data_IF_998145874779
#
_entry.id   IF_998145874779
#
_cell.length_a   1.000
_cell.length_b   1.000
_cell.length_c   1.000
_cell.angle_alpha   90.00
_cell.angle_beta   90.00
_cell.angle_gamma   90.00
#
_symmetry.space_group_name_H-M   'P 1'
#
loop_
_entity.id
_entity.type
_entity.pdbx_description
1 polymer ?
#
# COMPACT_ATOMS: atom_id res chain seq x y z
N UNK A 1 1.91 -3.95 -13.88
CA UNK A 1 2.07 -4.47 -12.72
C UNK A 1 3.54 -5.52 -12.80
N UNK A 2 4.17 -5.28 -11.60
CA UNK A 2 5.19 -6.70 -11.11
C UNK A 2 4.71 -7.90 -10.50
N UNK A 3 4.21 -9.18 -11.65
CA UNK A 3 3.45 -10.37 -11.05
C UNK A 3 3.82 -10.23 -9.20
N UNK A 4 2.50 -10.59 -8.61
CA UNK A 4 2.85 -10.93 -7.37
C UNK A 4 3.04 -12.41 -7.27
N UNK A 5 3.90 -12.04 -5.78
CA UNK A 5 4.92 -13.28 -5.66
C UNK A 5 4.56 -13.42 -4.08
N UNK A 6 3.74 -12.76 -3.33
CA UNK A 6 3.19 -13.31 -2.58
C UNK A 6 1.42 -13.80 -2.06
N UNK A 7 1.16 -14.63 -1.13
CA UNK A 7 -0.14 -15.04 -0.73
C UNK A 7 -1.18 -13.47 -0.78
N UNK A 8 -0.52 -12.61 -0.01
CA UNK A 8 -1.44 -11.10 0.02
C UNK A 8 -1.26 -10.56 -1.17
N UNK A 9 -0.31 -11.11 -2.35
CA UNK A 9 -0.33 -9.83 -3.52
C UNK A 9 -1.40 -9.71 -4.20
N UNK A 10 -2.84 -10.94 -3.92
CA UNK A 10 -3.98 -10.69 -4.52
C UNK A 10 -5.28 -9.75 -3.82
N UNK A 11 -4.92 -9.56 -2.53
CA UNK A 11 -6.14 -8.63 -1.55
C UNK A 11 -5.21 -7.43 -1.65
N UNK A 12 -3.84 -7.15 -1.69
CA UNK A 12 -3.70 -5.58 -1.81
C UNK A 12 -3.52 -5.63 -3.31
N UNK A 13 -3.61 -5.87 -4.48
CA UNK A 13 -3.77 -5.43 -5.50
C UNK A 13 -5.66 -5.11 -5.71
N UNK A 14 -6.03 -6.10 -5.32
CA UNK A 14 -7.67 -5.79 -4.87
C UNK A 14 -8.00 -4.49 -4.69
N UNK A 15 -7.29 -4.44 -3.11
CA UNK A 15 -7.62 -3.22 -2.51
C UNK A 15 -7.48 -1.67 -3.80
N UNK A 16 -6.09 -1.92 -4.22
CA UNK A 16 -5.63 -1.15 -5.12
C UNK A 16 -7.02 -1.00 -6.61
N UNK A 17 -7.10 -2.11 -6.86
CA UNK A 17 -7.93 -1.65 -8.20
C UNK A 17 -9.38 -1.16 -7.58
N UNK A 18 -9.76 -1.62 -6.58
CA UNK A 18 -11.18 -0.98 -6.30
C UNK A 18 -10.74 0.54 -5.80
N UNK A 19 -10.13 1.10 -5.17
CA UNK A 19 -9.94 2.21 -5.12
C UNK A 19 -9.64 3.15 -6.18
N UNK A 20 -8.73 2.21 -7.22
CA UNK A 20 -8.59 3.45 -8.21
C UNK A 20 -9.76 3.05 -9.00
N UNK A 21 -10.67 2.68 -8.82
CA UNK A 21 -11.90 2.19 -10.04
C UNK A 21 -13.08 3.33 -9.19
N UNK A 22 -12.82 3.47 -8.00
CA UNK A 22 -13.72 4.43 -6.92
C UNK A 22 -13.36 5.86 -7.40
N UNK A 23 -11.77 6.13 -7.22
CA UNK A 23 -11.73 7.41 -7.22
C UNK A 23 -11.40 7.76 -8.87
N UNK A 24 -11.06 7.23 -9.73
CA UNK A 24 -11.13 7.33 -11.22
C UNK A 24 -12.84 7.27 -11.43
N UNK A 25 -13.35 7.09 -10.74
CA UNK A 25 -15.34 7.46 -11.10
C UNK A 25 -15.48 8.75 -10.66
N UNK A 26 -15.17 8.87 -9.68
CA UNK A 26 -15.16 10.46 -8.89
C UNK A 26 -14.61 11.17 -9.53
N UNK A 27 -13.38 11.11 -10.12
CA UNK A 27 -12.35 12.21 -11.30
C UNK A 27 -13.12 12.37 -12.18
N UNK A 28 -13.49 11.55 -13.25
CA UNK A 28 -13.93 11.87 -14.31
C UNK A 28 -15.57 12.50 -13.84
N UNK A 29 -16.22 12.20 -13.05
CA UNK A 29 -17.71 12.89 -13.17
C UNK A 29 -16.96 14.33 -12.25
N UNK A 30 -16.10 14.46 -11.70
CA UNK A 30 -16.43 16.04 -11.14
C UNK A 30 -15.76 16.80 -11.75
N UNK A 31 -14.64 16.40 -13.45
CA UNK A 31 -14.07 16.75 -14.16
C UNK A 31 -15.79 17.01 -15.47
N UNK A 32 -16.40 15.93 -15.61
CA UNK A 32 -17.74 16.28 -16.14
C UNK A 32 -18.52 17.30 -15.89
N UNK A 33 -18.97 17.85 -14.65
CA UNK A 33 -19.39 18.18 -13.97
C UNK A 33 -18.84 20.16 -14.02
N UNK A 34 -17.87 19.88 -13.71
CA UNK A 34 -16.86 20.87 -14.15
C UNK A 34 -16.82 22.16 -15.38
N UNK A 35 -16.83 20.88 -16.15
CA UNK A 35 -16.52 21.25 -17.36
C UNK A 35 -18.28 21.49 -18.65
N UNK A 36 -19.04 20.95 -17.89
CA UNK A 36 -20.38 21.14 -18.12
C UNK A 36 -21.08 22.88 -17.07
N UNK A 37 -20.55 23.01 -16.08
CA UNK A 37 -20.93 24.58 -15.00
C UNK A 37 -20.01 25.26 -15.99
N UNK A 38 -18.69 25.12 -16.27
CA UNK A 38 -18.11 26.09 -16.87
C UNK A 38 -18.81 26.99 -18.46
N UNK A 39 -18.88 25.81 -19.22
CA UNK A 39 -19.17 26.06 -20.25
C UNK A 39 -21.06 26.64 -20.48
N UNK A 40 -22.04 25.98 -19.26
CA UNK A 40 -23.39 26.24 -19.44
C UNK A 40 -23.53 27.87 -18.98
N UNK A 41 -22.58 28.30 -17.62
CA UNK A 41 -22.58 29.47 -16.84
C UNK A 41 -21.26 30.23 -17.35
N UNK A 42 -20.74 30.03 -18.42
CA UNK A 42 -19.54 31.22 -19.08
C UNK A 42 -20.63 32.60 -19.35
N UNK A 43 -19.80 33.82 -18.95
CA UNK A 43 -20.14 35.06 -19.26
C UNK A 43 -21.21 35.26 -20.72
N UNK A 44 -22.16 35.78 -20.57
CA UNK A 44 -22.51 36.47 -21.62
C UNK A 44 -23.04 37.97 -21.95
N UNK A 45 -23.27 38.60 -22.92
CA UNK A 45 -23.38 39.97 -22.85
C UNK A 45 -25.59 40.00 -22.45
N UNK A 46 -25.26 40.88 -21.37
CA UNK A 46 -26.68 41.57 -21.09
C UNK A 46 -26.71 40.54 -20.27
N UNK A 47 -26.61 39.06 -19.86
CA UNK A 47 -26.75 38.60 -18.69
C UNK A 47 -26.15 38.84 -17.76
N UNK A 48 -26.87 39.18 -16.66
CA UNK A 48 -26.30 39.27 -15.10
C UNK A 48 -25.83 38.00 -14.58
N UNK A 49 -25.06 37.54 -13.77
CA UNK A 49 -24.59 36.58 -12.72
C UNK A 49 -25.83 36.27 -11.65
N UNK A 50 -26.61 35.21 -11.44
CA UNK A 50 -27.25 35.00 -10.59
C UNK A 50 -26.52 34.76 -9.66
N UNK A 51 -27.08 35.20 -8.00
CA UNK A 51 -26.22 34.98 -6.67
C UNK A 51 -27.25 34.07 -5.97
N UNK A 52 -26.45 33.18 -5.58
CA UNK A 52 -26.86 31.50 -4.90
C UNK A 52 -25.90 32.10 -3.46
N UNK A 53 -27.10 31.88 -2.43
CA UNK A 53 -26.88 32.75 -0.82
C UNK A 53 -26.18 31.09 -0.25
N UNK A 54 -26.74 29.77 -0.94
CA UNK A 54 -26.60 28.41 0.02
C UNK A 54 -27.21 28.72 0.88
N UNK A 55 -28.26 29.49 1.38
CA UNK A 55 -28.86 29.23 2.75
C UNK A 55 -30.53 28.29 2.87
N UNK A 56 -30.79 28.43 1.18
CA UNK A 56 -31.83 27.71 1.20
C UNK A 56 -31.87 25.98 1.11
N UNK A 57 -32.95 25.48 1.70
CA UNK A 57 -32.91 24.06 1.98
C UNK A 57 -32.75 23.53 0.80
N UNK A 58 -33.15 23.72 -0.52
CA UNK A 58 -32.90 23.46 -1.38
C UNK A 58 -31.72 23.48 -2.39
N UNK A 59 -31.01 24.36 -1.71
CA UNK A 59 -30.13 24.87 -2.62
C UNK A 59 -28.45 23.50 -1.92
N UNK A 60 -28.45 23.66 -0.27
CA UNK A 60 -27.79 22.83 0.62
C UNK A 60 -27.76 21.21 0.06
N UNK A 61 -28.69 20.94 -0.78
CA UNK A 61 -29.02 19.73 -1.46
C UNK A 61 -27.86 19.21 -2.07
N UNK A 62 -27.25 20.46 -3.18
CA UNK A 62 -26.46 19.81 -3.91
C UNK A 62 -24.95 20.09 -3.73
N UNK A 63 -24.55 20.16 -2.34
CA UNK A 63 -23.55 20.42 -1.17
C UNK A 63 -23.37 18.77 -0.49
N UNK A 64 -24.69 18.12 -0.01
CA UNK A 64 -24.92 17.56 1.22
C UNK A 64 -24.70 16.05 0.68
N UNK A 65 -25.55 15.80 -1.14
CA UNK A 65 -25.91 14.62 -1.78
C UNK A 65 -24.21 13.96 -1.80
N UNK A 66 -23.34 14.87 -2.72
CA UNK A 66 -22.24 14.78 -3.27
C UNK A 66 -21.48 14.09 -2.00
N UNK A 67 -21.09 14.98 -1.01
CA UNK A 67 -20.59 14.57 0.64
C UNK A 67 -20.82 13.40 1.35
N UNK A 68 -22.66 13.27 1.70
CA UNK A 68 -22.35 12.23 1.82
C UNK A 68 -22.13 10.29 1.27
N UNK A 69 -22.76 10.74 -0.26
CA UNK A 69 -21.91 9.71 -1.04
C UNK A 69 -20.95 9.23 -0.94
N UNK A 70 -19.77 10.65 -0.78
CA UNK A 70 -18.61 10.24 -0.86
C UNK A 70 -18.04 9.25 0.36
N UNK A 71 -18.89 9.62 1.47
CA UNK A 71 -18.81 9.70 3.52
C UNK A 71 -19.18 7.75 3.05
N UNK A 72 -19.97 7.34 2.28
CA UNK A 72 -20.75 6.10 2.15
C UNK A 72 -19.86 5.18 1.27
N UNK A 73 -18.67 5.63 0.23
CA UNK A 73 -17.82 5.23 -0.36
C UNK A 73 -16.67 5.15 0.81
N UNK A 74 -16.22 5.77 1.89
CA UNK A 74 -15.07 6.06 1.79
C UNK A 74 -15.22 4.78 3.52
N UNK A 75 -16.53 4.45 4.03
CA UNK A 75 -16.67 3.42 4.97
C UNK A 75 -16.90 2.42 4.11
N UNK A 76 -16.81 2.14 2.97
CA UNK A 76 -16.48 0.67 2.14
C UNK A 76 -14.89 0.08 2.21
N UNK A 77 -14.52 1.78 1.48
CA UNK A 77 -13.14 1.39 1.20
C UNK A 77 -12.01 1.18 3.24
N UNK A 78 -12.42 2.05 4.19
CA UNK A 78 -12.02 1.43 5.29
C UNK A 78 -12.06 0.11 5.86
N UNK A 79 -13.26 -0.39 5.78
CA UNK A 79 -14.11 -1.77 6.18
C UNK A 79 -13.35 -2.77 5.30
N UNK A 80 -12.67 -2.53 4.11
CA UNK A 80 -11.78 -3.45 2.98
C UNK A 80 -10.78 -3.61 3.47
N UNK A 81 -9.73 -1.80 3.93
CA UNK A 81 -8.60 -1.67 3.91
C UNK A 81 -7.95 -2.00 5.46
N UNK A 82 -9.13 -2.38 6.18
CA UNK A 82 -8.62 -3.20 7.86
C UNK A 82 -9.05 -4.34 7.76
N UNK A 83 -10.17 -4.95 7.27
CA UNK A 83 -9.50 -6.18 6.73
C UNK A 83 -8.23 -7.01 6.35
N UNK A 84 -8.18 -6.12 4.96
CA UNK A 84 -6.90 -6.85 4.72
C UNK A 84 -5.55 -6.72 5.25
N UNK A 85 -5.63 -5.07 6.21
CA UNK A 85 -4.40 -4.70 7.56
C UNK A 85 -4.61 -5.51 8.22
N UNK A 86 -5.49 -6.33 8.85
CA UNK A 86 -5.98 -7.44 9.96
C UNK A 86 -5.08 -8.41 9.16
N UNK A 87 -5.20 -8.95 8.13
CA UNK A 87 -4.72 -10.00 7.65
C UNK A 87 -2.94 -10.23 7.59
N UNK A 88 -3.09 -8.81 6.99
CA UNK A 88 -1.07 -8.53 6.24
C UNK A 88 -0.45 -8.37 7.80
N UNK A 89 -0.93 -7.83 8.77
CA UNK A 89 -0.46 -6.92 9.80
C UNK A 89 -0.37 -7.48 11.22
N UNK A 90 -1.75 -7.83 11.55
CA UNK A 90 -1.82 -8.59 12.95
C UNK A 90 -2.48 -10.45 12.91
N UNK A 91 -2.36 -11.07 11.73
CA UNK A 91 -2.23 -12.30 12.06
C UNK A 91 -1.00 -12.96 11.40
N UNK A 92 -0.17 -12.74 12.23
CA UNK A 92 1.27 -13.73 11.97
C UNK A 92 1.60 -14.69 11.98
N UNK A 93 1.74 -15.40 10.93
CA UNK A 93 2.46 -16.84 10.69
C UNK A 93 3.45 -17.04 11.40
N UNK A 94 3.43 -18.69 11.91
CA UNK A 94 5.03 -19.00 12.67
C UNK A 94 5.75 -19.15 11.44
N UNK A 95 7.09 -17.85 11.67
CA UNK A 95 8.09 -17.99 10.75
C UNK A 95 8.36 -19.42 11.01
N UNK A 96 8.94 -19.70 9.37
CA UNK A 96 9.54 -21.40 8.52
C UNK A 96 11.38 -20.50 8.68
N UNK A 97 11.59 -19.77 8.61
CA UNK A 97 12.73 -18.89 8.01
C UNK A 97 13.01 -17.34 8.74
N UNK A 98 13.85 -16.70 9.10
CA UNK A 98 14.28 -15.64 9.71
C UNK A 98 15.52 -15.17 8.69
N UNK A 99 15.39 -13.74 7.72
CA UNK A 99 16.35 -12.67 7.70
C UNK A 99 16.17 -11.63 8.65
N UNK A 100 17.51 -11.34 8.87
CA UNK A 100 17.58 -10.28 8.91
C UNK A 100 17.87 -9.02 7.89
N UNK A 101 17.50 -8.07 7.98
CA UNK A 101 17.78 -7.07 6.67
C UNK A 101 18.42 -5.52 7.45
N UNK A 102 19.32 -5.40 7.12
CA UNK A 102 20.36 -4.24 7.70
C UNK A 102 19.94 -3.06 6.64
N UNK A 103 19.87 -2.23 6.60
CA UNK A 103 19.89 -0.89 5.95
C UNK A 103 20.94 -0.15 6.79
N UNK A 104 21.55 0.35 5.29
CA UNK A 104 22.87 1.84 5.37
C UNK A 104 23.34 1.93 4.61
N UNK A 105 23.56 3.45 4.24
CA UNK A 105 24.20 3.94 2.99
C UNK A 105 25.60 3.14 2.49
N UNK A 106 25.23 2.72 1.24
CA UNK A 106 24.65 2.51 0.04
C UNK A 106 24.34 1.64 -0.58
N UNK A 107 24.15 -0.13 1.00
CA UNK A 107 23.82 -1.41 0.84
C UNK A 107 22.69 -1.49 1.67
N UNK A 108 22.35 -2.72 1.38
CA UNK A 108 21.67 -3.48 2.39
C UNK A 108 22.41 -4.79 2.49
N UNK A 109 21.98 -5.44 3.83
CA UNK A 109 22.80 -6.58 3.90
C UNK A 109 21.41 -7.38 4.40
N UNK A 110 21.74 -8.56 3.75
CA UNK A 110 20.76 -9.48 4.19
C UNK A 110 21.45 -10.81 4.79
N UNK A 111 21.30 -11.28 6.33
CA UNK A 111 21.64 -11.95 7.09
C UNK A 111 20.79 -13.34 7.50
N UNK A 112 20.99 -14.29 6.87
CA UNK A 112 20.53 -15.23 6.59
C UNK A 112 20.74 -16.44 7.66
N UNK A 113 19.65 -16.95 8.71
CA UNK A 113 19.98 -17.86 9.50
C UNK A 113 20.67 -19.24 9.04
N UNK A 114 21.59 -20.08 9.72
CA UNK A 114 22.32 -20.79 9.08
C UNK A 114 21.15 -22.26 9.37
N UNK A 115 22.19 -23.34 9.40
CA UNK A 115 21.53 -24.65 9.26
C UNK A 115 20.50 -25.18 10.51
N UNK A 116 20.81 -24.34 11.93
CA UNK A 116 20.33 -24.32 13.01
C UNK A 116 18.78 -23.71 13.08
N UNK A 117 18.50 -22.37 12.41
CA UNK A 117 17.31 -22.02 11.80
C UNK A 117 17.32 -20.48 13.14
N UNK A 118 18.52 -20.24 13.35
CA UNK A 118 18.46 -19.29 14.22
C UNK A 118 19.63 -18.02 13.79
N UNK A 119 19.19 -16.93 14.10
CA UNK A 119 20.10 -15.48 13.91
C UNK A 119 20.89 -15.13 15.07
N UNK A 120 22.08 -14.79 14.56
CA UNK A 120 23.44 -14.53 15.76
C UNK A 120 24.01 -15.84 15.66
N UNK A 121 23.88 -16.56 15.31
CA UNK A 121 24.92 -17.56 15.35
C UNK A 121 26.08 -17.80 14.56
N UNK A 122 27.32 -18.62 14.67
CA UNK A 122 28.39 -18.44 13.79
C UNK A 122 28.14 -19.08 12.27
N UNK A 123 27.36 -19.82 12.20
CA UNK A 123 26.94 -20.37 10.88
C UNK A 123 25.96 -19.21 9.86
N UNK A 124 25.23 -18.10 10.30
CA UNK A 124 24.96 -16.94 9.60
C UNK A 124 25.39 -16.92 8.68
N UNK A 125 24.89 -16.77 7.17
CA UNK A 125 25.51 -16.38 5.80
C UNK A 125 25.01 -14.97 5.86
N UNK A 126 25.68 -14.29 5.37
CA UNK A 126 25.66 -12.39 5.15
C UNK A 126 25.59 -12.38 3.64
N UNK A 127 24.80 -11.60 3.41
CA UNK A 127 24.85 -11.08 1.82
C UNK A 127 24.86 -10.23 1.59
N UNK A 128 25.24 -9.00 0.61
CA UNK A 128 25.10 -7.55 0.34
C UNK A 128 24.18 -7.37 -0.81
N UNK A 129 23.27 -7.06 -0.53
CA UNK A 129 22.37 -6.42 -2.06
C UNK A 129 21.92 -7.60 -2.95
N UNK A 130 22.02 -8.74 -2.15
CA UNK A 130 21.49 -9.85 -2.83
C UNK A 130 20.48 -10.84 -2.04
N UNK A 131 19.05 -11.07 -1.66
CA UNK A 131 17.96 -11.26 -1.39
C UNK A 131 17.99 -12.69 -1.51
N UNK A 132 18.18 -13.54 -1.00
CA UNK A 132 17.97 -15.23 -1.36
C UNK A 132 16.65 -15.67 -0.54
N UNK A 133 15.79 -16.14 -1.18
CA UNK A 133 15.04 -16.85 -0.73
C UNK A 133 14.38 -18.16 -1.24
N UNK A 134 13.85 -19.01 -0.87
CA UNK A 134 13.08 -19.86 -1.17
C UNK A 134 11.76 -19.87 -1.44
N UNK A 135 11.41 -20.69 -2.35
CA UNK A 135 9.78 -20.92 -2.48
C UNK A 135 8.88 -21.84 -1.75
N UNK A 136 7.17 -20.66 -1.99
CA UNK A 136 6.47 -21.59 -0.73
C UNK A 136 7.40 -21.65 0.75
N UNK A 137 8.04 -20.87 1.24
CA UNK A 137 8.49 -20.73 3.04
C UNK A 137 7.68 -19.44 3.19
N UNK A 138 7.43 -19.51 4.72
CA UNK A 138 6.98 -18.02 5.06
C UNK A 138 8.31 -17.51 5.87
N UNK A 139 8.71 -16.70 5.60
CA UNK A 139 9.73 -16.13 6.42
C UNK A 139 9.14 -14.33 7.67
N UNK A 140 10.28 -13.95 8.24
CA UNK A 140 9.48 -13.37 8.67
C UNK A 140 11.01 -12.36 8.71
N UNK A 141 10.91 -10.93 8.58
CA UNK A 141 11.92 -10.29 8.13
C UNK A 141 12.25 -8.97 8.91
N UNK A 142 13.29 -9.29 9.73
CA UNK A 142 14.16 -8.28 11.00
C UNK A 142 14.31 -7.31 10.34
N UNK A 143 13.96 -5.90 10.42
CA UNK A 143 14.02 -5.14 9.88
C UNK A 143 15.01 -3.79 10.55
N UNK A 144 16.25 -3.33 10.08
CA UNK A 144 16.91 -2.66 11.15
C UNK A 144 17.40 -1.43 10.61
N UNK A 145 18.21 -0.68 10.99
CA UNK A 145 19.37 0.16 10.00
C UNK A 145 20.25 0.92 11.19
N UNK A 146 21.85 0.98 10.59
CA UNK A 146 22.74 1.22 11.06
C UNK A 146 22.70 2.56 11.04
N UNK A 147 22.20 3.64 10.63
CA UNK A 147 22.54 4.93 10.44
C UNK A 147 21.63 5.50 9.91
N UNK A 148 20.66 5.98 9.20
CA UNK A 148 19.19 6.52 8.58
C UNK A 148 18.34 6.02 8.40
N UNK A 149 16.73 6.35 8.04
CA UNK A 149 16.02 5.60 8.11
C UNK A 149 15.86 5.22 6.57
N UNK A 150 15.68 4.13 6.23
CA UNK A 150 15.71 3.49 4.85
C UNK A 150 14.12 2.74 4.63
N UNK A 151 13.91 2.65 3.74
CA UNK A 151 12.23 1.90 3.18
C UNK A 151 13.01 0.17 2.47
N UNK A 152 12.74 -0.40 3.36
CA UNK A 152 12.53 -1.89 2.84
C UNK A 152 11.52 -1.86 1.30
N UNK A 153 11.58 -2.03 0.42
CA UNK A 153 10.48 -2.54 -0.87
C UNK A 153 10.93 -3.56 -1.13
N UNK A 154 10.07 -4.34 -1.82
CA UNK A 154 10.20 -5.67 -2.73
C UNK A 154 8.75 -5.41 -3.05
N UNK A 155 8.67 -5.19 -4.42
CA UNK A 155 7.52 -5.06 -5.43
C UNK A 155 6.60 -5.98 -5.44
N UNK A 156 7.57 -7.18 -5.67
CA UNK A 156 6.76 -8.91 -6.70
C UNK A 156 5.90 -9.34 -4.86
N UNK A 157 6.60 -8.77 -3.50
CA UNK A 157 6.14 -9.52 -2.25
C UNK A 157 5.00 -8.30 -1.92
N UNK A 158 4.53 -7.36 -2.72
CA UNK A 158 3.50 -6.22 -2.07
C UNK A 158 4.48 -5.69 -0.52
N UNK A 159 5.63 -6.07 -0.55
CA UNK A 159 5.87 -5.39 0.83
C UNK A 159 6.94 -4.50 0.62
N UNK A 160 6.69 -3.69 1.92
CA UNK A 160 6.58 -2.51 1.76
C UNK A 160 6.72 -1.57 3.33
N UNK A 161 8.14 -1.67 4.23
CA UNK A 161 7.89 -1.34 5.69
C UNK A 161 9.38 -0.12 5.40
N UNK A 162 9.55 0.47 6.85
CA UNK A 162 10.83 1.34 7.23
C UNK A 162 11.40 1.03 7.86
N UNK A 163 12.89 0.70 7.98
CA UNK A 163 13.90 0.50 8.69
C UNK A 163 14.18 1.67 9.37
N UNK A 164 14.04 1.59 10.73
CA UNK A 164 14.55 2.64 11.37
C UNK A 164 15.71 2.28 12.57
N UNK A 165 16.67 3.66 13.09
CA UNK A 165 17.61 3.48 13.89
C UNK A 165 17.52 3.48 15.47
N UNK A 166 18.39 2.08 15.55
CA UNK A 166 17.89 2.01 16.81
C UNK A 166 16.72 1.22 17.56
N UNK A 167 15.86 0.78 16.76
CA UNK A 167 14.82 -0.03 16.68
C UNK A 167 14.36 -1.58 15.35
N UNK A 168 14.05 -2.48 15.76
CA UNK A 168 13.86 -3.66 15.14
C UNK A 168 12.40 -3.59 14.95
N UNK A 169 12.27 -3.61 13.55
CA UNK A 169 10.68 -3.63 12.98
C UNK A 169 10.79 -5.44 12.09
N UNK A 170 9.60 -5.95 12.23
CA UNK A 170 9.18 -7.26 11.77
C UNK A 170 8.34 -7.09 10.56
N UNK A 171 8.60 -7.83 9.49
CA UNK A 171 8.00 -7.91 8.43
C UNK A 171 7.40 -9.17 7.66
N UNK A 172 6.84 -9.67 7.43
CA UNK A 172 6.80 -11.47 7.10
C UNK A 172 6.02 -11.43 5.97
N UNK A 173 5.73 -12.40 4.85
CA UNK A 173 5.55 -12.94 3.92
C UNK A 173 5.77 -13.91 3.63
N UNK A 174 4.77 -14.96 3.04
CA UNK A 174 4.61 -16.12 2.60
C UNK A 174 4.76 -16.47 1.36
N UNK A 175 5.60 -16.82 0.88
CA UNK A 175 6.53 -16.03 -0.56
C UNK A 175 5.57 -17.58 -1.68
N UNK A 176 5.22 -17.16 -3.13
CA UNK A 176 4.24 -17.73 -3.63
C UNK A 176 4.91 -17.61 -4.99
N UNK A 177 6.45 -17.90 -5.27
CA UNK A 177 7.24 -17.62 -6.59
C UNK A 177 6.50 -18.26 -7.84
N UNK A 178 6.09 -17.54 -8.55
CA UNK A 178 5.72 -17.89 -10.10
C UNK A 178 6.63 -18.46 -10.71
N UNK A 179 6.19 -19.74 -11.31
CA UNK A 179 6.74 -21.12 -11.70
C UNK A 179 8.12 -20.72 -12.84
N UNK A 180 8.02 -19.31 -12.92
CA UNK A 180 9.08 -18.92 -14.34
C UNK A 180 9.90 -18.11 -14.09
N UNK A 181 10.06 -17.50 -12.90
CA UNK A 181 10.86 -16.09 -12.42
C UNK A 181 12.01 -16.22 -11.49
N UNK A 182 13.08 -15.86 -11.77
CA UNK A 182 14.01 -14.82 -10.96
C UNK A 182 12.89 -13.74 -11.01
N UNK A 183 13.03 -13.44 -9.58
CA UNK A 183 12.52 -11.94 -8.81
C UNK A 183 13.83 -10.76 -9.22
#
# INVERSE_FOLDING_TARGET
>A
FVPGASTYAGDIDFLFDMITVIVGFWFVMVLAVMTYLMVRFRRKEGVRAAYISGDPHSQKKWTHYPHYSVIALDVVIIVFTVMVWVDVKQTLPQAEDKIRVVGQQWSWFFIHSGPDGKLDTEDDISTVNDLHVKKDTVYHFELESRDVLHNFSVPAFRLRQDTIPGRTTVSYTHLTLPTNGTV
#
